data_IF_449854892928
#
_entry.id   IF_449854892928
#
_cell.length_a   1.000
_cell.length_b   1.000
_cell.length_c   1.000
_cell.angle_alpha   90.00
_cell.angle_beta   90.00
_cell.angle_gamma   90.00
#
_symmetry.space_group_name_H-M   'P 1'
#
loop_
_entity.id
_entity.type
_entity.pdbx_description
1 polymer ?
#
# COMPACT_ATOMS: atom_id res chain seq x y z
N UNK A 1 -7.65 28.97 -5.33
CA UNK A 1 -8.90 27.90 -5.92
C UNK A 1 -9.43 27.09 -4.77
N UNK A 2 -10.66 27.06 -4.93
CA UNK A 2 -11.34 25.78 -3.96
C UNK A 2 -10.41 24.50 -4.73
N UNK A 3 -10.68 23.73 -3.49
CA UNK A 3 -9.80 22.22 -4.04
C UNK A 3 -10.99 21.83 -4.39
N UNK A 4 -10.48 20.45 -5.34
CA UNK A 4 -11.43 19.76 -5.99
C UNK A 4 -11.56 18.71 -5.08
N UNK A 5 -12.60 17.66 -5.74
CA UNK A 5 -12.96 16.52 -4.76
C UNK A 5 -12.61 15.47 -5.66
N UNK A 6 -11.55 14.74 -4.34
CA UNK A 6 -10.76 13.27 -4.58
C UNK A 6 -11.56 12.50 -4.25
N UNK A 7 -11.85 11.39 -5.15
CA UNK A 7 -11.93 10.32 -5.44
C UNK A 7 -11.13 8.71 -5.13
N UNK A 8 -10.96 8.73 -3.79
CA UNK A 8 -10.45 7.22 -3.07
C UNK A 8 -10.72 6.01 -3.23
N UNK A 9 -10.40 5.23 -4.27
CA UNK A 9 -11.29 3.73 -4.32
C UNK A 9 -10.34 2.66 -3.17
N UNK A 10 -10.82 2.06 -2.44
CA UNK A 10 -9.98 1.14 -1.38
C UNK A 10 -9.40 1.90 0.35
N UNK A 11 -10.50 3.26 0.06
CA UNK A 11 -9.98 4.29 1.30
C UNK A 11 -10.49 3.83 2.10
N UNK A 12 -11.25 2.95 2.66
CA UNK A 12 -11.55 2.11 3.90
C UNK A 12 -10.16 0.80 3.91
N UNK A 13 -9.28 0.87 3.13
CA UNK A 13 -8.31 0.04 3.66
C UNK A 13 -7.18 0.39 4.41
N UNK A 14 -5.92 -0.13 4.97
CA UNK A 14 -5.17 -0.01 5.84
C UNK A 14 -4.56 1.43 5.19
N UNK A 15 -3.92 1.06 4.19
CA UNK A 15 -3.53 2.67 3.56
C UNK A 15 -4.07 3.51 2.79
N UNK A 16 -5.07 2.94 2.55
CA UNK A 16 -6.14 4.15 2.34
C UNK A 16 -6.68 5.04 3.07
N UNK A 17 -7.02 4.50 4.52
CA UNK A 17 -7.48 5.04 5.87
C UNK A 17 -6.87 6.26 6.34
N UNK A 18 -5.39 5.55 6.32
CA UNK A 18 -4.47 6.77 6.73
C UNK A 18 -3.72 7.99 5.44
N UNK A 19 -4.20 7.47 4.44
CA UNK A 19 -4.08 8.57 2.88
C UNK A 19 -5.30 9.40 3.35
N UNK A 20 -6.55 8.65 3.59
CA UNK A 20 -8.04 9.73 4.05
C UNK A 20 -7.56 10.84 5.02
N UNK A 21 -7.07 10.25 6.26
CA UNK A 21 -7.05 11.11 7.24
C UNK A 21 -6.01 11.94 6.83
N UNK A 22 -4.65 11.52 6.55
CA UNK A 22 -3.53 12.89 5.95
C UNK A 22 -4.78 13.55 4.87
N UNK A 23 -5.08 13.39 4.43
CA UNK A 23 -5.97 14.51 3.32
C UNK A 23 -6.40 15.59 4.07
N UNK A 24 -7.59 14.94 4.93
CA UNK A 24 -8.95 15.92 5.46
C UNK A 24 -7.64 16.40 6.12
N UNK A 25 -6.75 16.23 7.01
CA UNK A 25 -5.46 17.16 7.92
C UNK A 25 -5.51 18.16 6.81
N UNK A 26 -4.89 17.99 5.46
CA UNK A 26 -4.95 18.85 4.48
C UNK A 26 -6.16 20.08 4.09
N UNK A 27 -7.24 20.07 4.52
CA UNK A 27 -8.65 20.61 4.50
C UNK A 27 -8.75 19.86 2.58
N UNK A 28 -8.53 18.50 2.32
CA UNK A 28 -9.26 18.13 1.04
C UNK A 28 -10.90 17.66 0.97
N UNK A 29 -11.37 17.51 0.09
CA UNK A 29 -12.70 16.67 0.23
C UNK A 29 -12.21 15.89 -0.55
N UNK A 30 -13.12 14.55 0.40
CA UNK A 30 -12.94 12.90 -0.38
C UNK A 30 -14.46 12.66 -0.15
N UNK A 31 -14.55 12.02 -1.39
CA UNK A 31 -15.08 11.03 -1.55
C UNK A 31 -14.23 9.67 -1.17
N UNK A 32 -15.00 8.29 -1.03
CA UNK A 32 -14.20 7.22 -0.71
C UNK A 32 -15.33 6.08 -1.00
N UNK A 33 -14.92 5.47 -2.38
CA UNK A 33 -15.37 3.79 -2.74
C UNK A 33 -14.73 2.98 -2.04
N UNK A 34 -15.47 2.04 -1.53
CA UNK A 34 -14.22 0.45 -0.91
C UNK A 34 -16.09 -0.50 -1.09
N UNK A 35 -15.58 -1.67 -0.98
CA UNK A 35 -16.30 -2.45 -1.21
C UNK A 35 -16.42 -3.56 0.50
N UNK A 36 -15.95 -2.54 1.14
CA UNK A 36 -15.25 -3.68 2.66
C UNK A 36 -15.18 -4.43 2.85
N UNK A 37 -14.82 -5.60 1.44
CA UNK A 37 -14.04 -7.12 1.32
C UNK A 37 -12.52 -7.23 2.77
N UNK A 38 -11.60 -6.07 2.46
CA UNK A 38 -10.63 -6.09 3.37
C UNK A 38 -10.86 -4.21 4.37
N UNK A 39 -11.65 -3.67 3.66
CA UNK A 39 -11.82 -2.11 4.31
C UNK A 39 -12.43 -2.20 5.32
N UNK A 40 -12.39 -1.49 6.38
CA UNK A 40 -13.83 -1.48 7.55
C UNK A 40 -13.89 0.23 7.62
N UNK A 41 -15.19 0.07 7.82
CA UNK A 41 -16.00 1.49 7.84
C UNK A 41 -15.55 2.69 9.31
N UNK A 42 -15.28 1.85 9.81
CA UNK A 42 -14.29 2.14 11.78
C UNK A 42 -12.92 2.69 11.50
N UNK A 43 -12.39 2.42 10.18
CA UNK A 43 -11.01 2.98 9.77
C UNK A 43 -11.01 4.61 9.34
N UNK A 44 -12.48 4.85 8.87
CA UNK A 44 -13.04 6.02 8.59
C UNK A 44 -13.66 7.16 9.48
N UNK A 45 -13.54 8.46 9.22
CA UNK A 45 -13.82 9.34 9.94
C UNK A 45 -14.86 9.84 8.94
N UNK A 46 -15.95 9.25 9.55
CA UNK A 46 -17.94 9.23 8.83
C UNK A 46 -18.00 10.78 8.65
N UNK A 47 -18.00 11.20 9.61
CA UNK A 47 -18.39 12.75 9.89
C UNK A 47 -17.75 13.94 8.84
N UNK A 48 -16.77 13.64 7.77
CA UNK A 48 -15.72 14.21 7.44
C UNK A 48 -15.28 13.87 5.89
N UNK A 49 -15.97 12.99 5.56
CA UNK A 49 -15.86 11.70 4.22
C UNK A 49 -17.24 11.60 3.54
N UNK A 50 -17.53 11.84 2.60
CA UNK A 50 -18.03 10.62 1.69
C UNK A 50 -18.17 9.47 1.48
N UNK A 51 -18.56 8.81 2.28
CA UNK A 51 -18.50 7.45 1.98
C UNK A 51 -19.54 6.34 0.83
N UNK A 52 -19.15 5.68 0.31
CA UNK A 52 -20.14 4.69 -0.59
C UNK A 52 -19.53 3.64 -0.56
N UNK A 53 -20.32 2.80 -0.44
CA UNK A 53 -20.37 1.37 -0.16
C UNK A 53 -20.08 1.03 -1.69
N UNK A 54 -19.48 -0.05 -2.35
CA UNK A 54 -20.17 -0.49 -3.79
C UNK A 54 -18.63 -0.84 -4.50
N UNK A 55 -18.87 -1.46 -5.41
CA UNK A 55 -17.59 -2.25 -6.44
C UNK A 55 -17.46 -1.61 -7.52
N UNK A 56 -15.75 -1.20 -7.66
CA UNK A 56 -15.40 -0.18 -8.63
C UNK A 56 -15.76 -1.20 -10.28
N UNK A 57 -16.50 -2.41 -10.38
CA UNK A 57 -16.28 -2.91 -11.63
C UNK A 57 -18.28 -2.46 -12.21
N UNK A 58 -18.85 -1.74 -10.73
CA UNK A 58 -20.50 -1.21 -11.51
C UNK A 58 -20.16 -0.25 -12.13
N UNK A 59 -20.65 -0.19 -13.39
CA UNK A 59 -20.54 1.32 -14.16
C UNK A 59 -21.75 2.27 -13.86
N UNK A 60 -22.62 1.64 -13.53
CA UNK A 60 -23.39 2.63 -13.22
C UNK A 60 -23.27 3.31 -11.98
N UNK A 61 -22.89 2.39 -10.98
CA UNK A 61 -22.28 3.70 -10.05
C UNK A 61 -21.08 4.31 -9.86
N UNK A 62 -20.34 3.95 -10.54
CA UNK A 62 -19.01 4.50 -11.29
C UNK A 62 -19.61 5.91 -11.71
N UNK A 63 -20.48 5.92 -12.95
CA UNK A 63 -21.22 6.93 -13.92
C UNK A 63 -21.44 7.92 -12.65
N UNK A 64 -22.48 7.75 -11.66
CA UNK A 64 -23.16 8.30 -10.96
C UNK A 64 -22.37 9.31 -9.71
N UNK A 65 -21.47 8.44 -9.45
CA UNK A 65 -20.62 8.89 -8.18
C UNK A 65 -19.59 10.16 -9.31
N UNK A 66 -19.50 9.77 -10.19
CA UNK A 66 -18.36 10.72 -11.24
C UNK A 66 -19.02 12.04 -11.47
N UNK A 67 -20.44 11.54 -12.23
CA UNK A 67 -21.88 13.05 -12.65
C UNK A 67 -22.09 13.72 -11.25
N UNK A 68 -22.31 13.10 -10.11
CA UNK A 68 -22.50 13.80 -8.64
C UNK A 68 -21.20 14.23 -7.81
N UNK A 69 -19.73 14.09 -8.25
CA UNK A 69 -18.90 14.43 -7.06
C UNK A 69 -17.94 15.24 -8.27
N UNK A 70 -18.03 14.85 -9.33
CA UNK A 70 -16.90 16.02 -10.31
C UNK A 70 -15.63 15.80 -10.16
N UNK A 71 -14.73 14.55 -9.32
CA UNK A 71 -13.57 14.22 -8.98
C UNK A 71 -12.55 14.61 -9.52
N UNK A 72 -11.52 15.49 -9.49
CA UNK A 72 -10.98 16.34 -10.16
C UNK A 72 -9.57 15.09 -10.27
N UNK A 73 -9.38 14.56 -9.20
CA UNK A 73 -8.05 13.61 -9.38
C UNK A 73 -8.82 11.92 -8.56
N UNK A 74 -8.07 10.69 -9.43
CA UNK A 74 -8.49 9.63 -8.03
C UNK A 74 -7.39 8.78 -7.58
N UNK A 75 -6.79 8.44 -6.29
CA UNK A 75 -6.12 7.74 -5.82
C UNK A 75 -6.77 6.52 -5.57
N UNK A 76 -5.63 5.59 -5.75
CA UNK A 76 -6.41 4.11 -6.21
C UNK A 76 -5.83 3.03 -5.34
N UNK A 77 -6.18 2.95 -4.48
CA UNK A 77 -5.81 1.54 -3.41
C UNK A 77 -6.83 0.59 -3.56
N UNK A 78 -7.81 0.86 -4.19
CA UNK A 78 -8.29 -0.97 -4.11
C UNK A 78 -7.58 -1.74 -4.95
N UNK A 79 -7.52 -3.43 -4.20
CA UNK A 79 -6.87 -4.09 -5.04
C UNK A 79 -6.83 -5.23 -3.77
N UNK A 80 -6.78 -6.60 -4.05
CA UNK A 80 -6.11 -7.74 -3.88
C UNK A 80 -4.88 -7.60 -3.26
N UNK A 81 -4.16 -8.05 -2.50
CA UNK A 81 -2.78 -8.12 -1.87
C UNK A 81 -2.05 -9.37 -1.59
N UNK A 82 -2.78 -9.92 -1.64
CA UNK A 82 -2.34 -11.48 -1.16
C UNK A 82 -1.41 -12.08 -2.22
N UNK A 83 -0.24 -11.97 -2.06
CA UNK A 83 0.74 -12.71 -2.86
C UNK A 83 0.63 -14.21 -3.37
N UNK A 84 0.49 -14.96 -2.17
CA UNK A 84 0.24 -15.79 -1.79
C UNK A 84 -1.24 -16.75 -2.81
N UNK A 85 -2.05 -16.08 -2.56
CA UNK A 85 -3.39 -16.35 -2.80
C UNK A 85 -3.50 -15.94 -4.21
N UNK A 86 -2.29 -15.10 -4.81
CA UNK A 86 -2.60 -14.70 -6.50
C UNK A 86 -2.03 -15.48 -7.44
N UNK A 87 -1.37 -16.61 -6.74
CA UNK A 87 -0.73 -17.74 -6.88
C UNK A 87 -1.82 -18.93 -7.35
N UNK A 88 -2.83 -19.19 -6.34
CA UNK A 88 -3.75 -20.22 -6.48
C UNK A 88 -4.79 -19.54 -6.56
N UNK A 89 -5.73 -18.46 -7.09
CA UNK A 89 -6.10 -17.88 -7.43
C UNK A 89 -5.99 -16.83 -8.31
N UNK A 90 -5.85 -16.63 -9.40
CA UNK A 90 -5.04 -15.77 -10.36
C UNK A 90 -6.26 -14.72 -11.39
N UNK A 91 -7.37 -16.16 -11.79
CA UNK A 91 -8.42 -14.83 -12.16
C UNK A 91 -8.96 -13.79 -11.05
N UNK A 92 -9.12 -14.20 -9.54
CA UNK A 92 -9.27 -13.33 -9.06
C UNK A 92 -8.97 -12.24 -8.67
N UNK A 93 -7.73 -12.02 -8.73
CA UNK A 93 -6.69 -10.64 -9.12
C UNK A 93 -6.76 -9.80 -10.19
N UNK A 94 -6.84 -10.96 -11.73
CA UNK A 94 -6.89 -9.88 -13.10
C UNK A 94 -8.36 -9.37 -12.84
N UNK A 95 -9.27 -10.08 -12.21
CA UNK A 95 -10.28 -9.09 -12.36
C UNK A 95 -10.52 -8.34 -11.66
N UNK A 96 -9.99 -7.93 -10.40
CA UNK A 96 -10.58 -6.80 -9.67
C UNK A 96 -9.08 -6.16 -9.98
N UNK A 97 -8.17 -6.68 -9.64
CA UNK A 97 -6.68 -5.76 -10.01
C UNK A 97 -6.73 -4.61 -11.77
N UNK A 98 -6.72 -5.27 -12.27
CA UNK A 98 -6.97 -5.06 -14.05
C UNK A 98 -8.14 -4.75 -14.66
N UNK A 99 -9.09 -5.58 -14.53
CA UNK A 99 -10.41 -5.72 -14.94
C UNK A 99 -11.52 -4.22 -14.83
N UNK A 100 -11.83 -4.31 -13.09
CA UNK A 100 -12.31 -3.56 -12.91
C UNK A 100 -12.17 -1.79 -12.59
N UNK A 101 -10.45 -1.73 -12.55
CA UNK A 101 -9.99 -0.25 -12.84
C UNK A 101 -10.84 0.20 -14.33
N UNK A 102 -10.67 -0.28 -15.45
CA UNK A 102 -10.94 0.03 -16.18
C UNK A 102 -12.12 0.72 -16.49
N UNK A 103 -13.33 0.05 -15.69
CA UNK A 103 -14.89 1.08 -15.92
C UNK A 103 -14.17 2.19 -15.28
N UNK A 104 -13.24 2.54 -14.16
CA UNK A 104 -13.02 3.56 -13.11
C UNK A 104 -12.19 4.60 -14.81
N UNK A 105 -11.20 4.21 -15.41
CA UNK A 105 -10.94 5.14 -15.77
C UNK A 105 -11.58 5.26 -17.81
N UNK A 106 -12.68 4.82 -17.85
CA UNK A 106 -13.85 5.09 -18.90
C UNK A 106 -14.41 6.13 -18.32
N UNK A 107 -15.15 6.21 -17.02
CA UNK A 107 -15.79 7.17 -16.50
C UNK A 107 -14.45 8.25 -16.47
N UNK A 108 -13.61 8.24 -15.82
CA UNK A 108 -12.52 9.53 -15.82
C UNK A 108 -12.26 10.07 -17.55
N UNK A 109 -12.08 9.25 -17.96
CA UNK A 109 -12.27 9.98 -19.36
C UNK A 109 -13.32 10.49 -20.08
N UNK A 110 -14.68 9.97 -19.86
CA UNK A 110 -15.81 10.60 -19.80
C UNK A 110 -16.19 12.25 -19.39
N UNK A 111 -15.42 12.03 -18.08
CA UNK A 111 -16.10 13.38 -16.90
C UNK A 111 -14.75 14.32 -17.11
N UNK A 112 -13.42 13.77 -18.38
CA UNK A 112 -12.36 14.60 -18.15
C UNK A 112 -11.51 15.02 -16.89
N UNK A 113 -11.72 13.94 -15.65
CA UNK A 113 -10.65 13.60 -15.01
C UNK A 113 -9.39 13.36 -15.32
N UNK A 114 -8.37 13.55 -15.18
CA UNK A 114 -7.03 13.56 -16.10
C UNK A 114 -5.81 13.35 -14.96
N UNK A 115 -6.29 12.83 -13.62
CA UNK A 115 -4.84 12.64 -12.64
C UNK A 115 -5.28 11.24 -11.90
N UNK A 116 -4.21 10.72 -12.02
CA UNK A 116 -4.46 9.35 -11.42
C UNK A 116 -3.35 9.03 -10.64
N UNK A 117 -3.36 8.69 -9.05
CA UNK A 117 -2.10 8.31 -8.36
C UNK A 117 -2.67 6.96 -7.99
N UNK A 118 -1.58 6.26 -8.31
CA UNK A 118 -1.43 4.49 -8.17
C UNK A 118 -0.73 3.95 -7.61
N UNK A 119 -1.56 3.56 -6.25
CA UNK A 119 -0.83 2.44 -5.26
C UNK A 119 -0.38 0.91 -6.42
N UNK A 120 1.24 1.69 -6.33
CA UNK A 120 1.91 0.72 -7.10
C UNK A 120 2.67 -0.70 -6.17
N UNK A 121 3.43 -1.33 -6.56
CA UNK A 121 4.54 -2.35 -5.81
C UNK A 121 5.43 -2.46 -6.47
N UNK A 122 6.29 -2.86 -5.49
CA UNK A 122 8.01 -3.23 -5.96
C UNK A 122 7.94 -4.65 -6.63
N UNK A 123 6.64 -5.34 -6.18
CA UNK A 123 6.81 -6.68 -6.83
C UNK A 123 6.53 -6.65 -8.40
N UNK A 124 6.37 -5.87 -9.02
CA UNK A 124 6.59 -5.54 -10.46
C UNK A 124 7.79 -5.55 -10.95
N UNK A 125 8.68 -5.92 -10.22
CA UNK A 125 10.54 -5.93 -10.67
C UNK A 125 10.72 -7.51 -10.43
N UNK A 126 9.71 -8.57 -9.54
CA UNK A 126 10.11 -9.84 -9.68
C UNK A 126 11.59 -9.90 -8.87
N UNK A 127 12.18 -11.03 -9.35
CA UNK A 127 13.23 -10.84 -8.52
C UNK A 127 14.39 -10.14 -9.04
N UNK A 128 15.07 -9.36 -8.01
CA UNK A 128 15.88 -8.06 -8.58
C UNK A 128 16.79 -8.78 -9.18
N UNK A 129 17.67 -8.06 -9.70
CA UNK A 129 19.37 -8.08 -10.53
C UNK A 129 20.45 -7.24 -10.23
N UNK A 130 19.59 -6.69 -9.15
CA UNK A 130 20.80 -5.56 -8.46
C UNK A 130 19.92 -5.12 -7.29
N UNK A 131 20.25 -4.52 -6.20
CA UNK A 131 19.95 -3.62 -4.58
C UNK A 131 21.29 -3.50 -4.06
N UNK A 132 20.57 -1.36 -4.47
CA UNK A 132 19.20 -1.27 -3.95
C UNK A 132 18.61 -0.76 -5.69
N UNK A 133 17.11 -1.36 -5.48
CA UNK A 133 15.96 -1.23 -6.65
C UNK A 133 15.89 0.11 -7.34
N UNK A 134 16.50 0.69 -8.29
CA UNK A 134 15.71 2.21 -8.25
C UNK A 134 14.92 1.72 -9.65
N UNK A 135 13.92 2.93 -10.21
CA UNK A 135 12.79 2.86 -11.13
C UNK A 135 13.63 2.44 -12.45
N UNK A 136 14.97 2.37 -12.93
CA UNK A 136 15.22 1.67 -14.44
C UNK A 136 15.17 0.09 -14.03
N UNK A 137 15.31 -0.14 -13.11
CA UNK A 137 14.71 -1.49 -12.66
C UNK A 137 14.37 -2.72 -13.75
N UNK A 138 14.39 -3.53 -14.47
CA UNK A 138 13.41 -4.49 -15.29
C UNK A 138 12.39 -5.20 -14.55
N UNK A 139 11.07 -4.56 -14.87
CA UNK A 139 10.15 -5.23 -14.41
C UNK A 139 9.75 -6.44 -15.19
N UNK A 140 9.71 -7.60 -14.50
CA UNK A 140 9.83 -8.43 -14.31
C UNK A 140 8.52 -9.41 -13.46
N UNK A 141 7.31 -9.36 -13.28
CA UNK A 141 6.94 -9.94 -11.98
C UNK A 141 6.62 -11.42 -12.03
N UNK A 142 6.97 -11.99 -10.80
CA UNK A 142 6.93 -13.66 -10.53
C UNK A 142 5.65 -14.25 -10.34
N UNK A 143 4.85 -13.42 -9.94
CA UNK A 143 3.10 -13.88 -9.63
C UNK A 143 2.18 -12.91 -10.02
N UNK A 144 1.05 -13.10 -10.11
CA UNK A 144 -0.29 -12.47 -10.90
C UNK A 144 -0.54 -11.32 -10.25
N UNK A 145 -0.45 -10.73 -8.89
CA UNK A 145 -0.33 -9.55 -7.60
C UNK A 145 0.49 -9.02 -8.43
N UNK A 146 1.86 -8.70 -8.51
CA UNK A 146 2.64 -8.50 -9.22
C UNK A 146 2.50 -7.95 -11.47
N UNK A 147 2.19 -8.64 -11.46
CA UNK A 147 1.69 -9.09 -12.75
C UNK A 147 0.60 -8.18 -13.20
N UNK A 148 -0.30 -8.15 -12.57
CA UNK A 148 -1.74 -7.10 -12.35
C UNK A 148 -1.71 -5.66 -12.08
N UNK A 149 -0.63 -5.41 -10.89
CA UNK A 149 -0.06 -4.08 -11.15
C UNK A 149 0.58 -3.74 -12.14
N UNK A 150 1.58 -4.30 -12.92
CA UNK A 150 2.44 -4.00 -14.23
C UNK A 150 1.44 -3.69 -15.11
N UNK A 151 0.73 -4.74 -15.16
CA UNK A 151 -0.36 -4.69 -16.52
C UNK A 151 -1.15 -3.16 -16.46
N UNK A 152 -1.60 -2.53 -15.31
CA UNK A 152 -2.44 -1.58 -14.75
C UNK A 152 -1.27 -0.27 -15.30
N UNK A 153 0.07 -0.07 -14.85
CA UNK A 153 0.70 1.06 -15.06
C UNK A 153 0.83 0.60 -16.57
N UNK A 154 0.85 -0.37 -17.34
CA UNK A 154 0.64 -0.06 -19.00
C UNK A 154 -0.46 0.08 -19.33
N UNK A 155 -1.19 0.00 -18.70
CA UNK A 155 -3.47 0.57 -19.19
C UNK A 155 -2.75 1.83 -19.37
N UNK A 156 -2.71 2.66 -17.90
CA UNK A 156 -2.39 4.07 -17.31
C UNK A 156 -1.04 4.58 -18.47
N UNK A 157 -0.50 4.42 -19.01
CA UNK A 157 0.60 4.60 -19.51
C UNK A 157 -0.42 5.18 -21.19
N UNK A 158 -0.69 3.87 -22.07
CA UNK A 158 -1.53 3.90 -22.92
C UNK A 158 -2.88 5.15 -22.88
N UNK A 159 -3.42 4.90 -21.95
CA UNK A 159 -4.05 6.55 -21.37
C UNK A 159 -3.75 7.58 -22.16
N UNK A 160 -2.38 7.87 -20.80
CA UNK A 160 -1.80 8.74 -20.98
C UNK A 160 -1.73 9.21 -22.72
N UNK A 161 -0.93 8.46 -23.51
CA UNK A 161 -0.90 8.72 -24.96
C UNK A 161 -2.23 8.97 -26.15
N UNK A 162 -3.19 8.22 -25.72
CA UNK A 162 -4.63 8.71 -25.91
C UNK A 162 -5.45 9.69 -25.53
N UNK A 163 -5.46 10.03 -24.14
CA UNK A 163 -6.25 11.04 -24.26
C UNK A 163 -5.90 12.15 -22.74
N UNK A 164 -4.22 11.93 -22.61
CA UNK A 164 -3.88 12.91 -21.58
C UNK A 164 -4.27 12.75 -20.18
N UNK A 165 -4.50 11.36 -19.88
CA UNK A 165 -4.35 11.10 -18.71
C UNK A 165 -2.86 11.27 -18.41
N UNK A 166 -2.88 11.98 -16.73
CA UNK A 166 -1.04 11.92 -16.30
C UNK A 166 -1.12 11.14 -14.83
N UNK A 167 -0.30 10.52 -14.59
CA UNK A 167 -0.45 9.36 -13.42
C UNK A 167 0.91 9.35 -12.68
N UNK A 168 0.96 8.97 -11.80
CA UNK A 168 2.02 8.85 -10.64
C UNK A 168 2.22 7.47 -10.00
N UNK A 169 2.55 6.48 -10.69
CA UNK A 169 2.72 5.10 -9.72
C UNK A 169 3.91 4.82 -8.60
N UNK A 170 2.88 4.89 -7.37
CA UNK A 170 4.15 4.72 -6.44
C UNK A 170 4.35 3.23 -5.57
N UNK A 171 5.03 2.55 -6.33
CA UNK A 171 6.23 1.59 -6.49
C UNK A 171 6.39 1.44 -5.01
N UNK A 172 5.91 1.21 -3.34
CA UNK A 172 5.90 0.92 -2.28
C UNK A 172 6.44 -0.65 -1.92
N UNK A 173 7.76 -0.49 -1.12
CA UNK A 173 8.10 -1.67 -0.74
C UNK A 173 7.34 -2.45 0.55
N UNK A 174 7.25 -3.01 1.78
CA UNK A 174 6.80 -3.43 2.94
C UNK A 174 6.40 -2.17 3.58
N UNK A 175 5.04 -2.15 3.69
CA UNK A 175 3.85 -1.06 4.08
C UNK A 175 3.80 -1.37 5.82
N UNK A 176 4.18 -0.71 6.53
CA UNK A 176 4.02 -1.30 8.30
C UNK A 176 3.84 0.11 8.68
N UNK A 177 3.63 -0.37 10.37
CA UNK A 177 3.37 0.62 11.22
C UNK A 177 1.88 0.85 11.56
N UNK A 178 1.21 1.48 12.32
CA UNK A 178 -0.09 2.19 12.19
C UNK A 178 0.27 3.93 12.91
N UNK A 179 -1.17 4.36 12.53
CA UNK A 179 -1.08 5.84 13.06
C UNK A 179 -0.89 5.76 14.62
N UNK A 180 0.18 7.29 14.63
CA UNK A 180 0.53 7.36 16.10
C UNK A 180 -0.28 7.36 17.11
N UNK A 181 -1.25 7.76 16.76
CA UNK A 181 -2.39 8.11 17.79
C UNK A 181 -3.43 7.19 18.45
N UNK A 182 -3.12 5.49 17.57
CA UNK A 182 -3.39 4.60 17.88
C UNK A 182 -4.58 4.64 17.76
N UNK A 183 -5.06 5.07 16.56
CA UNK A 183 -6.81 5.16 16.28
C UNK A 183 -7.32 4.67 15.23
N UNK A 184 -6.11 4.21 14.33
CA UNK A 184 -6.69 3.68 13.43
C UNK A 184 -4.93 2.76 12.44
N UNK A 185 -5.49 1.48 12.20
CA UNK A 185 -3.98 0.81 11.89
C UNK A 185 -4.56 -0.58 11.25
N UNK A 186 -3.38 -1.64 11.17
CA UNK A 186 -3.79 -3.11 10.17
C UNK A 186 -4.73 -3.60 11.02
N UNK A 187 -5.61 -4.07 9.91
CA UNK A 187 -6.69 -5.19 10.74
C UNK A 187 -6.53 -5.98 9.27
N UNK A 188 -6.35 -6.70 9.01
CA UNK A 188 -6.26 -7.78 7.91
C UNK A 188 -6.86 -9.18 8.08
N UNK A 189 -7.83 -10.22 7.59
CA UNK A 189 -8.15 -11.35 8.02
C UNK A 189 -8.23 -12.14 6.45
N UNK A 190 -7.29 -12.69 6.45
CA UNK A 190 -5.86 -13.40 7.20
C UNK A 190 -5.03 -12.41 7.23
N UNK A 191 -4.34 -12.39 8.25
CA UNK A 191 -2.74 -11.72 7.97
C UNK A 191 -1.79 -12.36 7.87
N UNK A 192 -1.08 -11.33 7.19
CA UNK A 192 0.29 -12.21 6.14
C UNK A 192 1.89 -11.42 6.27
N UNK A 193 1.49 -10.09 7.00
CA UNK A 193 2.21 -9.21 7.01
C UNK A 193 3.38 -9.96 8.52
N UNK A 194 4.73 -9.46 8.26
CA UNK A 194 5.78 -10.14 9.16
C UNK A 194 5.24 -9.30 10.59
N UNK A 195 5.27 -7.85 11.04
CA UNK A 195 5.29 -6.96 12.05
C UNK A 195 3.97 -7.03 12.96
N UNK A 196 2.63 -7.41 12.28
CA UNK A 196 1.27 -7.60 12.82
C UNK A 196 1.78 -8.97 13.05
N UNK A 197 1.90 -10.12 12.51
CA UNK A 197 2.23 -11.79 12.73
C UNK A 197 3.24 -11.91 13.99
N UNK A 198 4.27 -10.87 14.40
CA UNK A 198 5.43 -10.87 15.28
C UNK A 198 4.49 -10.73 16.57
N UNK A 199 3.56 -9.35 16.43
CA UNK A 199 2.70 -9.01 17.50
C UNK A 199 1.36 -9.54 17.72
N UNK A 200 1.24 -10.35 16.65
CA UNK A 200 0.04 -11.64 17.54
C UNK A 200 0.61 -12.45 18.10
N UNK A 201 2.22 -12.42 17.96
CA UNK A 201 2.66 -13.91 18.86
C UNK A 201 2.96 -13.26 19.81
N UNK A 202 3.85 -12.04 20.46
CA UNK A 202 4.31 -11.22 21.27
C UNK A 202 2.37 -10.93 22.30
N UNK A 203 1.24 -11.15 21.66
CA UNK A 203 0.13 -10.98 22.66
C UNK A 203 -0.02 -12.29 22.80
N UNK A 204 0.49 -13.31 22.43
CA UNK A 204 -0.51 -14.69 22.61
C UNK A 204 -1.42 -14.73 21.64
N UNK A 205 -2.07 -14.16 20.85
CA UNK A 205 -2.75 -14.56 19.97
C UNK A 205 -2.12 -16.27 18.67
N UNK A 206 -1.45 -16.24 18.47
CA UNK A 206 -0.17 -16.73 17.72
C UNK A 206 0.90 -17.89 18.85
N UNK A 207 0.90 -18.83 18.58
CA UNK A 207 1.96 -19.68 19.25
C UNK A 207 3.22 -19.29 19.18
N UNK A 208 3.50 -19.16 17.64
CA UNK A 208 4.99 -19.15 17.14
C UNK A 208 4.67 -18.06 16.06
N UNK A 209 6.16 -17.09 15.89
CA UNK A 209 6.54 -16.90 14.84
C UNK A 209 7.26 -17.91 13.44
N UNK A 210 7.12 -18.45 12.56
CA UNK A 210 7.67 -19.12 11.60
C UNK A 210 8.65 -18.37 10.46
N UNK A 211 9.78 -18.09 10.72
CA UNK A 211 10.77 -17.63 10.01
C UNK A 211 11.51 -18.87 8.69
N UNK A 212 10.94 -18.27 7.63
CA UNK A 212 11.14 -19.55 6.27
C UNK A 212 12.57 -18.86 5.65
N UNK A 213 13.50 -19.57 5.81
CA UNK A 213 14.77 -20.09 5.31
C UNK A 213 15.79 -19.33 6.17
N UNK A 214 16.72 -19.48 6.49
CA UNK A 214 18.07 -19.72 7.70
C UNK A 214 19.58 -19.27 6.71
N UNK A 215 19.25 -20.25 4.98
CA UNK A 215 20.60 -20.20 4.57
C UNK A 215 20.55 -18.75 3.57
N UNK A 216 19.56 -17.67 3.46
CA UNK A 216 20.19 -16.64 2.15
C UNK A 216 21.61 -16.19 2.40
N UNK A 217 21.83 -15.34 1.63
CA UNK A 217 23.03 -14.97 1.25
C UNK A 217 22.79 -13.11 2.03
N UNK A 218 22.62 -13.04 3.36
CA UNK A 218 22.04 -12.00 3.74
C UNK A 218 23.21 -12.56 5.20
N UNK A 219 23.35 -11.30 5.71
CA UNK A 219 24.14 -11.19 7.19
C UNK A 219 23.87 -12.17 8.22
N UNK A 220 22.71 -12.65 8.37
CA UNK A 220 21.95 -13.81 9.52
C UNK A 220 21.42 -14.61 9.12
N UNK A 221 21.74 -14.74 7.62
CA UNK A 221 21.10 -16.01 6.77
C UNK A 221 19.58 -16.02 6.73
N UNK A 222 18.79 -14.41 7.35
CA UNK A 222 17.16 -14.36 6.54
C UNK A 222 16.76 -13.24 5.62
N UNK A 223 15.48 -13.05 5.19
CA UNK A 223 15.39 -12.15 4.19
C UNK A 223 15.72 -10.89 4.28
N UNK A 224 15.86 -9.85 3.82
CA UNK A 224 15.59 -8.40 3.84
C UNK A 224 14.56 -8.04 3.57
N UNK A 225 14.42 -6.72 4.05
CA UNK A 225 13.37 -6.48 3.26
C UNK A 225 13.08 -4.88 3.85
N UNK A 226 12.85 -3.76 2.97
CA UNK A 226 12.63 -2.00 3.22
C UNK A 226 11.33 -2.36 4.07
N UNK A 227 11.14 -1.62 5.17
CA UNK A 227 9.69 -1.32 5.34
C UNK A 227 9.63 0.12 5.92
N UNK A 228 8.41 0.85 4.52
CA UNK A 228 7.82 1.83 5.26
C UNK A 228 6.80 2.32 5.86
N UNK A 229 6.88 3.22 6.86
CA UNK A 229 5.99 3.34 7.40
C UNK A 229 4.47 4.23 6.79
N UNK A 230 3.07 3.81 7.30
CA UNK A 230 1.88 3.72 6.60
C UNK A 230 2.08 5.61 6.34
N UNK A 231 2.19 6.59 7.69
CA UNK A 231 2.01 7.14 7.71
C UNK A 231 2.92 8.21 6.45
N UNK A 232 4.03 7.51 6.33
CA UNK A 232 4.95 8.15 4.83
C UNK A 232 4.53 7.98 3.45
N UNK A 233 3.93 6.44 3.51
CA UNK A 233 3.15 6.51 2.62
C UNK A 233 1.78 7.20 2.56
N UNK A 234 1.06 7.66 3.35
CA UNK A 234 0.32 8.57 3.10
C UNK A 234 0.36 10.22 2.71
N UNK A 235 1.75 10.39 3.07
CA UNK A 235 2.50 11.85 2.90
C UNK A 235 2.57 11.59 1.46
N UNK A 236 3.47 10.79 0.78
CA UNK A 236 3.51 10.26 -0.33
C UNK A 236 2.77 10.72 -1.29
N UNK A 237 1.70 9.92 -0.99
CA UNK A 237 0.05 10.30 -2.10
C UNK A 237 -0.33 11.56 -2.47
N UNK A 238 -0.33 12.31 -1.19
CA UNK A 238 -0.74 14.02 -0.95
C UNK A 238 0.77 14.41 -2.15
N UNK A 239 1.82 14.19 -2.16
CA UNK A 239 2.85 14.73 -2.77
C UNK A 239 2.72 14.44 -3.79
N UNK A 240 2.09 13.20 -4.25
CA UNK A 240 2.01 12.69 -4.95
C UNK A 240 0.65 13.34 -6.06
N UNK A 241 -0.26 13.92 -5.61
CA UNK A 241 -1.77 14.46 -6.01
C UNK A 241 -0.97 15.85 -6.33
N UNK A 242 -0.27 16.77 -5.15
CA UNK A 242 0.31 18.19 -5.81
C UNK A 242 1.31 18.06 -6.69
N UNK A 243 2.16 16.96 -6.98
CA UNK A 243 3.02 17.10 -8.41
C UNK A 243 2.17 17.41 -9.69
N UNK A 244 0.84 16.47 -9.99
CA UNK A 244 -0.20 16.40 -10.78
C UNK A 244 -0.62 17.49 -10.89
N UNK A 245 -0.75 17.76 -9.51
CA UNK A 245 -2.05 19.84 -9.58
C UNK A 245 -1.04 20.50 -10.32
N UNK A 246 0.47 20.67 -9.94
CA UNK A 246 1.59 21.64 -10.62
C UNK A 246 1.76 21.29 -11.97
N UNK A 247 0.94 20.45 -12.57
CA UNK A 247 1.37 19.74 -13.97
C UNK A 247 2.37 18.86 -14.53
N UNK A 248 3.03 17.90 -13.07
CA UNK A 248 3.67 17.19 -13.39
C UNK A 248 3.19 15.83 -14.23
N UNK A 249 4.59 15.08 -15.24
CA UNK A 249 4.18 14.45 -16.02
C UNK A 249 3.72 13.08 -15.87
N UNK A 250 3.63 11.32 -16.33
CA UNK A 250 3.43 10.23 -16.21
C UNK A 250 4.39 10.13 -15.36
N UNK A 251 4.85 9.02 -14.30
CA UNK A 251 5.98 8.75 -13.33
C UNK A 251 5.96 7.85 -12.48
N UNK A 252 7.16 6.94 -12.58
CA UNK A 252 6.70 5.92 -11.57
C UNK A 252 8.06 6.21 -10.51
N UNK A 253 7.74 6.22 -9.17
CA UNK A 253 8.74 6.50 -7.98
C UNK A 253 8.89 5.61 -6.94
N UNK A 254 9.60 4.94 -6.67
CA UNK A 254 9.66 3.85 -5.38
C UNK A 254 9.90 4.56 -3.97
N UNK A 255 8.90 3.76 -2.80
CA UNK A 255 8.87 4.56 -1.77
C UNK A 255 9.52 3.04 -0.81
N UNK A 256 9.86 3.72 -0.19
CA UNK A 256 11.33 2.82 0.63
C UNK A 256 12.22 3.68 1.49
N UNK A 257 12.62 3.43 2.57
CA UNK A 257 13.52 4.17 3.64
C UNK A 257 14.93 4.17 3.22
N UNK A 258 15.00 3.53 1.51
CA UNK A 258 16.86 3.11 1.24
C UNK A 258 17.42 1.88 2.29
N UNK A 259 16.50 1.63 3.23
CA UNK A 259 17.23 0.53 4.33
C UNK A 259 16.82 -0.56 4.57
N UNK A 260 17.49 -1.74 4.32
CA UNK A 260 16.84 -3.31 4.57
C UNK A 260 16.76 -3.58 6.03
N UNK A 261 15.63 -4.66 6.74
CA UNK A 261 16.00 -5.02 8.11
C UNK A 261 15.81 -6.63 7.69
N UNK A 262 16.36 -7.20 8.52
CA UNK A 262 16.18 -8.84 7.93
C UNK A 262 14.75 -9.48 9.32
N UNK A 263 14.55 -10.24 8.70
CA UNK A 263 13.44 -11.13 9.62
C UNK A 263 13.93 -10.90 11.40
N UNK A 264 15.58 -11.56 11.61
CA UNK A 264 15.57 -11.53 12.88
C UNK A 264 15.59 -9.97 13.38
N UNK A 265 16.51 -9.30 12.87
CA UNK A 265 16.12 -7.68 13.30
C UNK A 265 14.83 -7.38 14.00
N UNK A 266 13.74 -7.71 13.06
CA UNK A 266 12.34 -7.58 13.52
C UNK A 266 11.58 -7.65 14.59
N UNK A 267 12.04 -9.25 14.96
CA UNK A 267 11.68 -9.79 15.98
C UNK A 267 12.22 -9.18 17.15
N UNK A 268 13.74 -9.05 16.86
CA UNK A 268 14.66 -8.68 18.35
C UNK A 268 14.50 -7.39 18.52
N UNK A 269 13.63 -6.33 17.91
CA UNK A 269 12.99 -5.20 17.98
C UNK A 269 11.92 -5.44 18.31
N UNK A 270 11.21 -5.89 17.96
CA UNK A 270 9.47 -6.30 18.82
C UNK A 270 9.76 -6.81 20.15
N UNK A 271 10.30 -7.52 20.56
CA UNK A 271 10.88 -7.89 21.84
C UNK A 271 11.75 -6.87 22.80
N UNK A 272 12.13 -6.33 21.76
CA UNK A 272 12.68 -4.94 23.22
C UNK A 272 11.51 -4.09 23.16
N UNK A 273 10.84 -4.02 22.44
CA UNK A 273 9.81 -3.43 22.15
C UNK A 273 8.65 -3.70 22.90
N UNK A 274 8.51 -4.79 23.00
CA UNK A 274 6.77 -5.32 23.92
C UNK A 274 7.51 -5.95 25.04
N UNK A 275 8.59 -6.22 25.38
CA UNK A 275 8.63 -6.27 26.54
C UNK A 275 8.91 -8.02 26.64
N UNK A 276 8.49 -8.55 25.38
CA UNK A 276 8.14 -10.18 25.35
C UNK A 276 9.03 -10.83 24.66
N UNK A 277 9.27 -12.43 24.99
CA UNK A 277 9.56 -12.99 24.28
C UNK A 277 8.71 -13.49 23.26
N UNK A 278 9.43 -13.81 21.90
CA UNK A 278 8.65 -14.27 20.83
C UNK A 278 8.99 -15.64 20.11
N UNK A 279 8.45 -16.74 20.70
CA UNK A 279 8.74 -17.86 19.95
C UNK A 279 9.05 -18.12 18.96
N UNK A 280 10.31 -18.50 18.27
CA UNK A 280 10.29 -18.87 16.69
C UNK A 280 10.56 -20.23 16.61
N UNK A 281 9.51 -20.69 15.40
CA UNK A 281 10.31 -21.85 14.64
C UNK A 281 10.57 -21.21 12.99
N UNK A 282 11.54 -22.24 12.85
CA UNK A 282 12.43 -22.66 11.74
C UNK A 282 11.58 -23.51 10.69
N UNK A 283 11.39 -22.49 9.11
CA UNK A 283 10.74 -23.30 8.14
C UNK A 283 11.94 -23.05 7.30
N UNK A 284 11.48 -24.10 6.04
CA UNK A 284 11.96 -24.08 4.31
C UNK A 284 11.71 -22.73 4.15
N UNK A 285 13.08 -22.67 3.11
CA UNK A 285 12.55 -20.95 2.18
C UNK A 285 11.11 -21.19 1.45
N UNK A 286 10.39 -20.07 1.55
CA UNK A 286 9.58 -19.84 0.40
C UNK A 286 10.16 -19.76 -0.81
N UNK A 287 9.48 -20.61 -2.08
CA UNK A 287 9.46 -20.45 -3.42
C UNK A 287 9.23 -18.90 -3.86
N UNK A 288 10.40 -18.66 -4.68
CA UNK A 288 10.40 -16.99 -5.15
C UNK A 288 10.34 -16.03 -4.37
N UNK A 289 10.86 -16.24 -2.66
CA UNK A 289 11.43 -15.30 -2.12
C UNK A 289 12.54 -14.61 -2.23
N UNK A 290 12.81 -13.18 -2.88
CA UNK A 290 14.25 -12.79 -3.00
C UNK A 290 14.79 -12.54 -1.48
N UNK A 291 16.20 -12.95 -1.34
CA UNK A 291 17.05 -12.72 -0.67
C UNK A 291 16.75 -11.26 0.54
N UNK A 292 16.74 -10.33 -0.88
CA UNK A 292 17.08 -9.00 -0.53
C UNK A 292 16.30 -8.15 -1.38
N UNK A 293 15.39 -7.14 -0.73
CA UNK A 293 14.26 -6.32 -1.59
C UNK A 293 14.47 -4.79 -0.59
N UNK A 294 14.93 -3.72 -1.45
CA UNK A 294 15.78 -2.77 -0.52
C UNK A 294 15.20 -1.54 -2.17
N UNK A 295 14.39 -0.65 -1.73
CA UNK A 295 14.19 0.64 -2.37
C UNK A 295 15.69 1.99 -2.99
N UNK A 296 15.06 1.96 -4.02
CA UNK A 296 16.42 3.25 -4.42
C UNK A 296 14.97 4.53 -4.05
N UNK A 297 15.09 5.14 -3.38
CA UNK A 297 14.10 6.44 -3.17
C UNK A 297 14.61 7.71 -3.54
N UNK A 298 15.74 7.87 -4.22
CA UNK A 298 16.30 9.01 -4.84
C UNK A 298 15.22 9.81 -5.68
N UNK A 299 14.43 9.55 -6.53
CA UNK A 299 13.91 9.73 -7.38
C UNK A 299 12.74 10.50 -7.45
N UNK A 300 12.08 9.79 -5.41
CA UNK A 300 10.55 10.06 -4.98
C UNK A 300 11.20 11.67 -4.26
N UNK A 301 12.22 11.56 -3.98
CA UNK A 301 12.72 12.90 -3.47
C UNK A 301 13.26 14.00 -4.10
N UNK A 302 13.65 13.59 -5.58
CA UNK A 302 14.17 14.45 -6.45
C UNK A 302 13.20 15.13 -6.83
N UNK A 303 11.73 14.15 -7.58
CA UNK A 303 10.84 14.63 -8.27
C UNK A 303 9.41 14.90 -7.46
N UNK A 304 9.07 14.43 -5.98
CA UNK A 304 7.82 14.88 -6.18
C UNK A 304 7.94 15.39 -4.56
N UNK A 305 9.52 15.57 -3.83
CA UNK A 305 10.04 15.76 -3.11
C UNK A 305 9.59 15.03 -1.70
N UNK A 306 9.54 13.70 -2.06
CA UNK A 306 9.26 12.99 -0.50
C UNK A 306 10.56 12.08 -0.10
N UNK A 307 10.42 11.93 1.31
CA UNK A 307 11.33 11.36 2.04
C UNK A 307 11.11 10.49 3.30
N UNK A 308 11.26 9.65 3.09
CA UNK A 308 10.84 8.61 4.17
C UNK A 308 11.03 9.97 5.67
N UNK A 309 9.91 9.97 6.64
CA UNK A 309 10.30 10.33 8.19
C UNK A 309 10.63 9.34 9.16
N UNK A 310 9.93 8.02 8.84
CA UNK A 310 10.17 6.96 9.49
C UNK A 310 11.30 5.95 9.48
N UNK A 311 12.70 5.73 10.33
CA UNK A 311 13.76 5.08 9.31
C UNK A 311 13.68 4.04 10.24
N UNK A 312 13.40 4.41 11.40
CA UNK A 312 13.91 2.98 12.41
C UNK A 312 12.71 1.93 12.49
N UNK A 313 13.09 0.74 12.23
CA UNK A 313 11.93 0.14 12.46
C UNK A 313 11.09 -0.37 13.75
N UNK A 314 11.79 0.39 14.96
CA UNK A 314 11.31 0.89 15.98
C UNK A 314 9.85 1.27 16.34
N UNK A 315 9.45 2.60 15.70
CA UNK A 315 8.31 3.40 15.61
C UNK A 315 7.42 2.64 14.40
N UNK A 316 8.18 1.60 13.76
CA UNK A 316 7.33 0.93 13.37
C UNK A 316 6.41 0.09 13.79
N UNK A 317 7.31 -0.90 14.44
CA UNK A 317 6.66 -1.60 15.69
C UNK A 317 5.88 -0.96 17.14
N UNK A 318 6.00 0.15 17.71
CA UNK A 318 5.89 0.81 18.93
C UNK A 318 4.20 1.50 18.32
N UNK A 319 4.11 2.02 16.90
CA UNK A 319 2.90 2.44 16.28
C UNK A 319 1.73 1.48 16.16
N UNK A 320 2.25 -0.34 15.64
CA UNK A 320 1.78 -1.35 15.33
C UNK A 320 1.19 -1.72 17.10
N UNK A 321 2.50 -2.06 17.65
CA UNK A 321 2.10 -2.36 18.66
C UNK A 321 0.88 -1.37 20.07
N UNK A 322 0.70 -0.35 19.45
CA UNK A 322 -0.14 0.57 20.43
C UNK A 322 -1.43 0.35 19.77
N UNK A 323 -1.46 0.28 19.03
CA UNK A 323 -2.56 -0.01 18.07
C UNK A 323 -3.04 -1.50 18.34
N UNK A 324 -2.32 -2.61 18.40
CA UNK A 324 -2.59 -3.61 18.97
C UNK A 324 -3.43 -3.92 20.61
N UNK A 325 -2.74 -3.28 21.29
CA UNK A 325 -2.95 -3.33 22.58
C UNK A 325 -3.75 -2.04 23.56
N UNK A 326 -4.14 -0.95 22.23
CA UNK A 326 -4.94 0.00 22.59
C UNK A 326 -6.56 -0.36 22.42
N UNK A 327 -7.50 0.40 22.68
CA UNK A 327 -8.65 0.37 23.21
C UNK A 327 -9.75 -0.23 22.13
N UNK A 328 -9.26 -0.53 20.94
CA UNK A 328 -9.61 -1.73 20.16
C UNK A 328 -8.97 -2.83 19.81
N UNK A 329 -7.95 -3.19 20.77
CA UNK A 329 -7.29 -4.22 20.48
C UNK A 329 -6.75 -4.98 19.34
N UNK A 330 -6.48 -4.00 18.37
CA UNK A 330 -6.09 -3.59 16.93
C UNK A 330 -6.86 -4.87 15.87
N UNK A 331 -8.41 -4.54 16.15
CA UNK A 331 -9.77 -4.05 15.21
C UNK A 331 -10.61 -3.22 14.93
N UNK A 332 -10.67 -3.52 14.31
CA UNK A 332 -11.88 -2.41 14.12
C UNK A 332 -13.66 -2.96 14.65
N UNK A 333 -14.35 -2.34 14.74
CA UNK A 333 -15.59 -2.84 15.36
C UNK A 333 -16.33 -2.03 13.86
N UNK A 334 -17.15 -2.95 13.02
CA UNK A 334 -18.02 -2.90 11.85
C UNK A 334 -19.09 -3.73 12.27
#
# INVERSE_FOLDING_TARGET
MPQGTLLITGGAGYIGSHTVRHLLDQHERVVVLDNLVFGHRGALPLDRVTFIEGEMADAALIERLFAEHQPEAVLHFAAYAYVGESVTDPLKYYRNNLAAPLTLLEAMQRHGCQRFIFSSTCATYGDPVRVPIDESHPQSPVNPYGASKWMLERVLRDCERAWGLKSVFLRYFNASGCHPGGEIGVDHNPETHLIPLVLQTATGQRPHITIFGTDYPTPDGTCIRDYIHVCDLASAHALALKYLREGGDTIAVNLGTGRGFSVKEIIATAESVTGKTIPVVYGERRAGDPSELVADPALAAKVIGWKAAHLDPREHIESAWQWMCGPRGGRYAD
#
